data_IF_015329244349
#
_entry.id   IF_015329244349
#
_cell.length_a   1.000
_cell.length_b   1.000
_cell.length_c   1.000
_cell.angle_alpha   90.00
_cell.angle_beta   90.00
_cell.angle_gamma   90.00
#
_symmetry.space_group_name_H-M   'P 1'
#
loop_
_entity.id
_entity.type
_entity.pdbx_description
1 polymer ?
#
# COMPACT_ATOMS: atom_id res chain seq x y z
N UNK A 1 17.23 -42.66 -47.85
CA UNK A 1 16.06 -42.91 -46.86
C UNK A 1 16.76 -43.48 -45.67
N UNK A 2 18.08 -43.58 -46.00
CA UNK A 2 19.34 -43.88 -44.57
C UNK A 2 19.46 -42.54 -43.55
N UNK A 3 18.89 -41.57 -43.94
CA UNK A 3 19.37 -39.91 -43.55
C UNK A 3 18.19 -39.79 -42.50
N UNK A 4 17.01 -40.26 -42.99
CA UNK A 4 15.57 -39.46 -42.20
C UNK A 4 15.55 -40.12 -40.81
N UNK A 5 15.83 -41.88 -40.45
CA UNK A 5 15.85 -42.42 -39.44
C UNK A 5 16.94 -41.81 -38.74
N UNK A 6 18.27 -41.19 -38.91
CA UNK A 6 19.20 -40.65 -37.77
C UNK A 6 18.28 -39.33 -36.82
N UNK A 7 17.62 -38.50 -37.81
CA UNK A 7 16.73 -37.53 -37.05
C UNK A 7 15.37 -37.88 -36.27
N UNK A 8 15.04 -39.21 -35.97
CA UNK A 8 14.05 -39.68 -35.43
C UNK A 8 14.77 -39.91 -34.05
N UNK A 9 15.96 -40.72 -34.17
CA UNK A 9 16.33 -40.98 -32.66
C UNK A 9 16.71 -40.01 -31.84
N UNK A 10 17.10 -38.74 -32.66
CA UNK A 10 17.52 -37.45 -31.68
C UNK A 10 16.44 -36.40 -31.47
N UNK A 11 15.33 -37.20 -31.59
CA UNK A 11 13.68 -36.31 -31.22
C UNK A 11 13.08 -37.16 -29.99
N UNK A 12 13.70 -38.34 -29.78
CA UNK A 12 13.29 -39.03 -28.26
C UNK A 12 13.73 -39.18 -27.23
N UNK A 13 14.51 -38.39 -27.11
CA UNK A 13 15.95 -37.98 -26.38
C UNK A 13 14.88 -36.99 -25.05
N UNK A 14 14.63 -35.71 -25.97
CA UNK A 14 14.39 -34.46 -25.05
C UNK A 14 13.04 -33.93 -24.46
N UNK A 15 12.10 -35.23 -23.66
CA UNK A 15 11.31 -34.83 -22.39
C UNK A 15 11.38 -35.54 -21.78
N UNK A 16 12.63 -35.74 -21.23
CA UNK A 16 13.29 -35.54 -19.43
C UNK A 16 12.08 -34.38 -18.97
N UNK A 17 10.62 -34.61 -18.58
CA UNK A 17 9.79 -33.78 -17.75
C UNK A 17 10.24 -34.05 -16.22
N UNK A 18 11.06 -33.20 -15.90
CA UNK A 18 11.88 -33.04 -14.28
C UNK A 18 10.39 -32.70 -13.84
N UNK A 19 9.73 -33.88 -13.38
CA UNK A 19 8.53 -33.24 -12.33
C UNK A 19 9.31 -32.84 -10.62
N UNK A 20 9.07 -32.03 -11.05
CA UNK A 20 9.84 -31.44 -9.45
C UNK A 20 8.66 -32.12 -8.44
N UNK A 21 9.07 -33.22 -7.54
CA UNK A 21 8.42 -34.01 -6.94
C UNK A 21 7.87 -32.38 -4.99
N UNK A 22 6.90 -32.67 -5.36
CA UNK A 22 6.65 -31.89 -4.26
C UNK A 22 5.12 -32.64 -3.78
N UNK A 23 5.59 -31.70 -2.13
CA UNK A 23 5.10 -33.03 -0.82
C UNK A 23 4.31 -32.06 -0.54
N UNK A 24 2.84 -32.13 0.37
CA UNK A 24 1.54 -31.87 1.02
C UNK A 24 2.44 -31.96 2.85
N UNK A 25 1.88 -30.46 3.40
CA UNK A 25 1.40 -30.20 4.49
C UNK A 25 0.62 -30.38 5.18
N UNK A 26 -0.11 -31.33 5.53
CA UNK A 26 -1.59 -31.04 6.25
C UNK A 26 -2.06 -31.20 8.11
N UNK A 27 -3.09 -31.10 8.29
CA UNK A 27 -3.26 -31.21 9.73
C UNK A 27 -4.40 -30.59 10.34
N UNK A 28 -4.73 -30.97 11.60
CA UNK A 28 -5.64 -30.16 12.16
C UNK A 28 -5.41 -29.61 13.28
N UNK A 29 -5.93 -28.13 13.80
CA UNK A 29 -5.46 -27.21 14.70
C UNK A 29 -6.73 -27.47 16.27
N UNK A 30 -6.78 -27.34 17.34
CA UNK A 30 -7.51 -27.42 18.12
C UNK A 30 -6.92 -26.77 19.06
N UNK A 31 -7.80 -25.86 20.07
CA UNK A 31 -7.96 -25.65 21.20
C UNK A 31 -7.71 -26.69 22.65
N UNK A 32 -7.38 -26.52 23.87
CA UNK A 32 -7.48 -26.90 25.16
C UNK A 32 -8.83 -27.69 25.22
N UNK A 33 -9.60 -27.14 24.86
CA UNK A 33 -10.55 -27.71 24.97
C UNK A 33 -11.38 -28.58 23.84
N UNK A 34 -10.36 -29.05 23.11
CA UNK A 34 -10.48 -29.96 21.73
C UNK A 34 -11.34 -29.24 20.79
N UNK A 35 -11.81 -27.88 20.92
CA UNK A 35 -12.74 -27.51 19.59
C UNK A 35 -11.45 -27.13 18.57
N UNK A 36 -12.24 -27.38 17.25
CA UNK A 36 -11.99 -27.23 16.14
C UNK A 36 -11.65 -25.96 16.18
N UNK A 37 -10.69 -25.01 15.60
CA UNK A 37 -10.18 -23.55 15.31
C UNK A 37 -10.29 -23.06 13.76
N UNK A 38 -11.14 -22.78 13.48
CA UNK A 38 -10.99 -21.53 11.96
C UNK A 38 -10.27 -20.93 12.00
N UNK A 39 -9.53 -20.26 11.02
CA UNK A 39 -8.85 -19.09 10.61
C UNK A 39 -7.40 -19.28 11.47
N UNK A 40 -6.83 -19.80 11.89
CA UNK A 40 -5.32 -20.17 12.26
C UNK A 40 -4.81 -20.23 11.13
N UNK A 41 -3.62 -19.27 11.00
CA UNK A 41 -2.26 -19.09 10.00
C UNK A 41 -1.83 -20.10 10.37
N UNK A 42 -1.09 -20.73 9.58
CA UNK A 42 0.09 -21.78 9.31
C UNK A 42 1.00 -21.30 8.34
N UNK A 43 2.10 -21.22 8.55
CA UNK A 43 2.88 -20.22 8.03
C UNK A 43 4.25 -20.80 7.73
N UNK A 44 5.15 -20.90 7.00
CA UNK A 44 5.85 -21.54 6.23
C UNK A 44 7.24 -20.35 5.78
N UNK A 45 8.19 -20.48 6.31
CA UNK A 45 9.37 -19.81 6.23
C UNK A 45 10.57 -20.29 5.98
N UNK A 46 11.67 -20.02 4.61
CA UNK A 46 12.84 -20.19 4.86
C UNK A 46 13.73 -19.14 4.58
N UNK A 47 14.68 -19.02 5.57
CA UNK A 47 15.71 -17.70 5.75
C UNK A 47 15.01 -16.54 6.06
N UNK A 48 13.70 -15.93 7.29
CA UNK A 48 12.88 -15.12 7.17
C UNK A 48 12.32 -14.77 5.94
N UNK A 49 11.98 -15.68 4.93
CA UNK A 49 11.22 -14.78 3.82
C UNK A 49 9.90 -15.86 3.90
N UNK A 50 9.50 -15.96 3.41
CA UNK A 50 7.46 -16.28 3.32
C UNK A 50 7.78 -17.74 2.34
N UNK A 51 7.82 -18.73 2.43
CA UNK A 51 7.61 -19.66 1.48
C UNK A 51 6.37 -20.53 0.97
N UNK A 52 5.42 -20.21 2.10
CA UNK A 52 4.10 -20.60 1.74
C UNK A 52 3.16 -20.94 3.18
N UNK A 53 1.99 -20.46 2.91
CA UNK A 53 0.75 -20.03 4.15
C UNK A 53 -0.51 -20.59 4.02
N UNK A 54 -1.13 -21.18 4.44
CA UNK A 54 -2.31 -21.42 4.56
C UNK A 54 -3.47 -21.13 5.89
N UNK A 55 -4.63 -21.28 5.53
CA UNK A 55 -5.26 -20.80 7.23
C UNK A 55 -6.40 -22.17 6.98
N UNK A 56 -6.76 -22.47 8.81
CA UNK A 56 -7.51 -23.67 8.81
C UNK A 56 -9.24 -23.49 8.28
N UNK A 57 -9.97 -24.30 8.15
CA UNK A 57 -11.20 -23.93 8.31
C UNK A 57 -12.18 -24.41 9.16
N UNK A 58 -13.36 -24.61 8.66
CA UNK A 58 -14.55 -24.64 10.16
C UNK A 58 -14.24 -25.92 10.65
N UNK A 59 -13.99 -26.50 10.18
CA UNK A 59 -13.29 -28.14 10.86
C UNK A 59 -11.92 -27.91 11.54
N UNK A 60 -10.89 -26.76 11.67
CA UNK A 60 -9.83 -26.82 11.90
C UNK A 60 -8.80 -27.59 11.02
N UNK A 61 -9.48 -28.10 9.69
CA UNK A 61 -8.26 -28.16 8.90
C UNK A 61 -7.63 -27.14 7.80
N UNK A 62 -5.91 -27.46 8.16
CA UNK A 62 -5.17 -26.84 6.93
C UNK A 62 -4.18 -27.44 5.95
N UNK A 63 -4.15 -26.93 4.73
CA UNK A 63 -3.17 -28.05 3.80
C UNK A 63 -2.69 -27.15 2.96
N UNK A 64 -1.13 -27.20 2.89
CA UNK A 64 -0.24 -26.60 2.11
C UNK A 64 0.27 -27.78 0.65
N UNK A 65 0.40 -27.51 -0.13
CA UNK A 65 0.62 -28.03 -1.58
C UNK A 65 2.19 -27.62 -1.93
N UNK A 66 2.86 -28.29 -2.79
CA UNK A 66 3.59 -28.03 -3.78
C UNK A 66 4.87 -27.89 -2.63
N UNK A 67 5.06 -27.91 -1.84
CA UNK A 67 6.31 -28.09 -0.71
C UNK A 67 7.72 -29.01 -1.23
N UNK A 68 8.66 -28.47 -1.19
CA UNK A 68 9.98 -29.20 -1.48
C UNK A 68 10.50 -29.51 -0.62
N UNK A 69 11.33 -30.48 -0.63
CA UNK A 69 12.67 -31.09 0.24
C UNK A 69 13.20 -30.51 0.86
N UNK A 70 12.92 -29.98 2.39
CA UNK A 70 13.56 -29.02 2.97
C UNK A 70 13.49 -28.84 4.38
N UNK A 71 13.82 -27.70 5.36
CA UNK A 71 13.29 -27.67 6.49
C UNK A 71 12.71 -26.05 6.32
N UNK A 72 11.58 -26.16 6.90
CA UNK A 72 10.98 -24.96 7.05
C UNK A 72 10.96 -24.56 8.32
N UNK A 73 10.82 -23.10 8.73
CA UNK A 73 10.37 -22.09 10.11
C UNK A 73 8.96 -22.68 9.87
N UNK A 74 7.92 -23.28 10.71
CA UNK A 74 7.04 -23.22 10.89
C UNK A 74 6.08 -22.06 12.26
N UNK A 75 5.74 -21.47 11.75
CA UNK A 75 4.34 -20.64 12.88
C UNK A 75 3.27 -20.76 12.71
N UNK A 76 2.30 -21.12 13.68
CA UNK A 76 0.97 -21.23 13.76
C UNK A 76 1.29 -19.80 14.65
N UNK A 77 -0.38 -19.39 13.89
CA UNK A 77 -0.78 -17.83 14.68
C UNK A 77 -2.62 -17.77 14.73
N UNK A 78 -2.78 -17.51 15.76
CA UNK A 78 -4.02 -17.06 16.15
C UNK A 78 -4.64 -15.84 17.02
N UNK A 79 -5.39 -14.76 17.35
CA UNK A 79 -5.26 -13.96 17.45
C UNK A 79 -5.95 -14.39 19.05
N UNK A 80 -5.55 -14.18 20.02
CA UNK A 80 -5.62 -14.66 21.62
C UNK A 80 -5.01 -15.55 22.12
N UNK A 81 -4.45 -16.44 21.33
CA UNK A 81 -3.55 -17.56 21.61
C UNK A 81 -2.20 -17.23 21.59
N UNK A 82 -1.32 -18.16 21.91
CA UNK A 82 -0.03 -18.33 22.10
C UNK A 82 0.63 -18.59 20.63
N UNK A 83 1.36 -17.99 20.27
CA UNK A 83 1.98 -18.58 18.62
C UNK A 83 2.85 -19.51 19.08
N UNK A 84 3.08 -20.86 18.28
CA UNK A 84 3.95 -22.11 18.27
C UNK A 84 4.48 -21.53 16.98
N UNK A 85 6.26 -22.01 17.48
CA UNK A 85 6.66 -21.86 16.31
C UNK A 85 7.84 -23.28 16.81
N UNK A 86 8.05 -24.04 15.19
CA UNK A 86 9.03 -24.79 15.36
C UNK A 86 9.40 -25.27 13.55
N UNK A 87 10.49 -25.74 13.52
CA UNK A 87 10.92 -26.68 12.47
C UNK A 87 10.48 -27.73 11.78
N UNK A 88 9.76 -27.64 10.86
CA UNK A 88 9.16 -28.40 9.75
C UNK A 88 9.98 -29.25 9.11
N UNK A 89 10.47 -30.44 9.05
CA UNK A 89 11.32 -30.73 7.79
C UNK A 89 10.26 -31.66 6.84
N UNK A 90 10.62 -31.37 5.89
CA UNK A 90 9.69 -32.16 4.55
C UNK A 90 11.04 -32.96 4.02
N UNK A 91 10.63 -34.37 4.08
CA UNK A 91 11.82 -35.36 3.68
C UNK A 91 10.67 -36.90 2.89
N UNK A 92 10.56 -36.50 1.26
CA UNK A 92 10.83 -37.57 0.73
C UNK A 92 9.34 -38.53 0.55
N UNK A 93 8.19 -37.20 1.75
CA UNK A 93 7.07 -37.81 1.97
C UNK A 93 6.35 -36.97 2.02
N UNK A 94 4.62 -36.06 2.39
CA UNK A 94 3.94 -35.83 2.48
C UNK A 94 3.81 -35.95 3.99
N UNK A 95 3.72 -34.85 5.05
CA UNK A 95 3.95 -34.78 6.28
C UNK A 95 2.38 -34.73 6.59
N UNK A 96 1.87 -34.96 7.95
CA UNK A 96 0.78 -34.80 8.33
C UNK A 96 1.05 -34.68 10.34
N UNK A 97 0.49 -32.82 10.41
CA UNK A 97 0.56 -32.93 12.06
C UNK A 97 -0.45 -32.09 12.64
N UNK A 98 -1.19 -32.54 13.64
CA UNK A 98 -1.97 -32.09 14.11
C UNK A 98 -1.31 -30.98 15.90
N UNK A 99 -1.84 -29.96 15.73
CA UNK A 99 -1.26 -29.17 16.87
C UNK A 99 -2.21 -28.41 17.72
N UNK A 100 -1.95 -28.05 18.49
CA UNK A 100 -3.10 -27.74 20.42
C UNK A 100 -2.36 -26.31 20.31
N UNK A 101 -3.43 -25.53 20.12
CA UNK A 101 -2.72 -24.01 20.63
C UNK A 101 -3.79 -23.71 22.10
N UNK A 102 -3.20 -23.29 22.71
CA UNK A 102 -3.32 -22.76 24.43
C UNK A 102 -3.28 -21.66 24.13
N UNK A 103 -4.71 -20.82 24.87
CA UNK A 103 -4.85 -19.70 25.26
C UNK A 103 -3.75 -18.10 25.81
N UNK A 104 -3.36 -17.38 24.99
CA UNK A 104 -2.65 -16.36 25.91
C UNK A 104 -3.29 -16.11 27.14
N UNK A 105 -2.38 -16.67 28.16
CA UNK A 105 -2.93 -15.83 29.64
C UNK A 105 -2.99 -14.50 29.39
N UNK A 106 -3.77 -13.58 29.52
CA UNK A 106 -4.11 -12.36 29.72
C UNK A 106 -3.67 -12.34 31.21
N UNK A 107 -2.38 -11.77 31.41
CA UNK A 107 -1.58 -11.55 32.47
C UNK A 107 -2.19 -10.05 32.60
N UNK A 108 -3.12 -9.69 33.53
CA UNK A 108 -3.30 -8.11 33.78
C UNK A 108 -2.40 -7.37 34.89
N UNK A 109 -1.10 -6.90 34.02
CA UNK A 109 -0.32 -6.73 34.77
C UNK A 109 -0.46 -5.58 35.13
N UNK A 110 -0.55 -5.80 37.00
CA UNK A 110 -0.82 -4.06 37.49
C UNK A 110 0.34 -3.04 36.82
N UNK A 111 -0.22 -1.74 36.87
CA UNK A 111 0.73 -0.83 36.51
C UNK A 111 2.15 -0.75 37.26
N UNK A 112 3.20 -1.47 36.66
CA UNK A 112 4.66 -1.45 36.16
C UNK A 112 5.30 -0.06 36.04
N UNK A 113 5.59 1.26 36.99
CA UNK A 113 6.20 2.06 36.34
C UNK A 113 7.74 1.54 36.44
N UNK A 114 8.11 1.38 35.39
CA UNK A 114 9.53 1.42 35.11
C UNK A 114 9.95 2.68 34.56
N UNK A 115 10.94 3.48 35.22
CA UNK A 115 12.04 3.85 34.97
C UNK A 115 13.08 3.52 34.58
N UNK A 116 13.19 3.46 33.54
CA UNK A 116 14.94 3.51 33.19
C UNK A 116 15.16 2.74 31.91
N UNK A 117 16.00 3.27 31.21
CA UNK A 117 16.79 2.44 29.94
C UNK A 117 16.55 2.45 28.92
N UNK A 118 17.18 2.70 27.53
CA UNK A 118 17.04 2.85 26.17
C UNK A 118 16.84 1.64 25.38
N UNK A 119 16.45 0.72 26.19
CA UNK A 119 15.99 -0.47 25.66
C UNK A 119 14.39 -1.12 25.47
N UNK A 120 13.79 0.11 26.54
CA UNK A 120 12.24 -0.32 26.68
C UNK A 120 11.47 0.37 26.05
N UNK A 121 12.28 1.00 24.88
CA UNK A 121 11.11 1.49 23.78
C UNK A 121 10.61 0.39 22.41
N UNK A 122 10.78 -0.72 22.58
CA UNK A 122 10.26 -1.77 21.95
C UNK A 122 10.15 -2.78 22.19
N UNK A 123 8.84 -3.39 22.34
CA UNK A 123 8.43 -4.83 22.98
C UNK A 123 7.61 -5.46 21.46
N UNK A 124 8.34 -6.59 21.48
CA UNK A 124 8.21 -7.67 20.51
C UNK A 124 6.60 -8.56 20.46
N UNK A 125 6.29 -8.65 19.34
CA UNK A 125 4.87 -9.06 19.77
C UNK A 125 4.62 -10.68 18.96
N UNK A 126 3.54 -11.74 18.76
CA UNK A 126 3.42 -12.71 17.99
C UNK A 126 3.25 -12.13 16.41
N UNK A 127 2.83 -11.07 16.57
CA UNK A 127 2.31 -10.57 15.58
C UNK A 127 3.13 -9.21 14.74
N UNK A 128 4.22 -8.94 15.02
CA UNK A 128 5.23 -7.50 15.02
C UNK A 128 5.90 -7.10 15.99
N UNK A 129 5.92 -5.52 16.01
CA UNK A 129 6.46 -4.87 17.46
C UNK A 129 5.85 -3.86 17.52
N UNK A 130 5.80 -3.60 19.09
CA UNK A 130 5.14 -2.60 19.14
C UNK A 130 6.37 -1.06 19.70
N UNK A 131 6.43 -0.14 19.36
CA UNK A 131 6.72 1.27 19.45
C UNK A 131 6.60 2.19 20.34
N UNK A 132 7.52 2.75 21.45
CA UNK A 132 6.85 3.97 21.95
C UNK A 132 8.11 5.11 21.66
N UNK A 133 7.28 6.67 21.40
CA UNK A 133 7.91 7.73 20.96
C UNK A 133 8.69 8.12 22.78
N UNK A 134 9.46 8.52 21.99
CA UNK A 134 10.73 9.43 23.32
C UNK A 134 9.86 10.49 23.79
N UNK A 135 9.84 10.98 25.12
CA UNK A 135 9.72 12.55 24.63
C UNK A 135 9.90 13.33 24.41
N UNK A 136 10.74 13.45 23.65
CA UNK A 136 11.66 14.01 22.78
C UNK A 136 10.53 14.43 21.24
N UNK A 137 11.03 12.78 20.87
CA UNK A 137 9.77 12.97 20.02
C UNK A 137 8.01 13.78 19.82
N UNK A 138 7.98 12.87 20.93
CA UNK A 138 6.30 13.62 21.39
C UNK A 138 6.38 14.93 21.57
N UNK A 139 7.25 15.69 22.07
CA UNK A 139 7.41 17.54 22.23
C UNK A 139 7.44 17.80 20.71
N UNK A 140 7.74 16.76 19.74
CA UNK A 140 7.88 17.43 17.97
C UNK A 140 6.62 17.97 17.26
N UNK A 141 6.11 19.39 16.94
CA UNK A 141 4.69 19.52 16.65
C UNK A 141 4.34 18.76 15.48
N UNK A 142 5.02 17.90 14.63
CA UNK A 142 4.82 16.97 13.12
C UNK A 142 4.83 15.95 13.39
N UNK A 143 3.90 15.34 13.09
CA UNK A 143 3.93 13.76 13.54
C UNK A 143 4.73 12.77 12.71
N UNK A 144 4.96 13.61 11.45
CA UNK A 144 6.33 12.50 10.63
C UNK A 144 7.23 12.94 11.13
N UNK A 145 7.75 13.91 11.65
CA UNK A 145 9.24 13.96 12.23
C UNK A 145 9.03 13.35 13.64
N UNK A 146 7.93 12.90 14.17
CA UNK A 146 8.26 12.33 15.59
C UNK A 146 8.08 10.67 14.65
N UNK A 147 7.46 10.48 13.66
CA UNK A 147 7.53 8.64 13.29
C UNK A 147 9.08 8.74 12.84
N UNK A 148 9.48 9.48 12.51
CA UNK A 148 11.43 8.96 12.27
C UNK A 148 12.11 8.81 13.18
N UNK A 149 11.91 8.24 14.69
CA UNK A 149 12.43 7.98 15.44
C UNK A 149 12.52 5.82 15.65
N UNK A 150 11.11 5.83 14.97
CA UNK A 150 11.04 4.55 15.07
C UNK A 150 11.75 3.32 14.09
N UNK A 151 12.30 2.33 14.64
CA UNK A 151 13.45 1.90 13.58
C UNK A 151 11.77 1.06 12.55
N UNK A 152 12.38 0.68 11.47
CA UNK A 152 11.68 0.22 10.35
C UNK A 152 10.86 1.08 9.58
N UNK A 153 10.89 2.10 10.65
CA UNK A 153 9.39 3.32 9.39
C UNK A 153 10.12 4.51 8.53
N UNK A 154 10.10 4.67 7.72
CA UNK A 154 10.82 5.50 6.62
C UNK A 154 9.79 6.26 6.71
N UNK A 155 9.66 8.08 7.48
CA UNK A 155 8.75 8.95 7.26
C UNK A 155 9.24 10.29 6.54
N UNK A 156 8.59 10.05 5.27
CA UNK A 156 9.14 11.25 4.16
C UNK A 156 8.18 12.44 4.78
N UNK A 157 8.68 13.54 5.57
CA UNK A 157 8.30 14.74 6.40
C UNK A 157 8.30 15.63 4.80
N UNK A 158 8.89 15.97 4.10
CA UNK A 158 8.62 16.59 3.05
C UNK A 158 7.08 16.33 2.12
N UNK A 159 7.48 15.06 1.69
CA UNK A 159 5.90 14.33 1.26
C UNK A 159 4.43 13.54 2.11
N UNK A 160 4.78 14.26 3.44
CA UNK A 160 3.74 13.95 4.09
C UNK A 160 3.77 12.13 4.11
N UNK A 161 4.26 11.36 4.20
CA UNK A 161 4.46 9.71 3.59
C UNK A 161 5.17 9.37 4.59
N UNK A 162 4.53 7.79 4.79
CA UNK A 162 5.10 6.74 5.63
C UNK A 162 5.79 5.38 4.95
N UNK A 163 6.23 4.94 4.65
CA UNK A 163 7.28 3.71 4.23
C UNK A 163 7.50 2.76 5.66
N UNK A 164 7.28 1.71 5.23
CA UNK A 164 8.44 0.59 5.63
C UNK A 164 9.63 0.70 4.81
N UNK A 165 10.71 0.38 5.92
CA UNK A 165 11.88 0.38 5.40
C UNK A 165 12.01 -0.56 3.91
N UNK A 166 11.80 -1.76 3.97
CA UNK A 166 11.17 -2.29 2.94
C UNK A 166 11.11 -1.87 1.40
N UNK A 167 10.30 -0.58 1.67
CA UNK A 167 9.77 0.33 0.36
C UNK A 167 7.98 -0.04 0.73
N UNK A 168 7.70 -0.81 1.45
CA UNK A 168 6.41 -0.94 1.32
C UNK A 168 5.37 0.03 2.24
N UNK A 169 4.28 -0.07 1.29
CA UNK A 169 2.82 0.98 2.08
C UNK A 169 2.46 0.05 3.20
N UNK A 170 2.58 0.18 4.14
CA UNK A 170 1.73 -0.41 4.82
C UNK A 170 0.12 0.19 5.45
N UNK A 171 -0.90 -0.44 5.51
CA UNK A 171 -2.54 0.21 5.84
C UNK A 171 -1.99 0.92 7.43
N UNK A 172 -2.40 1.95 7.51
CA UNK A 172 -2.49 3.07 8.60
C UNK A 172 -3.87 2.47 9.20
N UNK A 173 -4.12 2.04 10.33
CA UNK A 173 -4.66 2.21 11.19
C UNK A 173 -4.78 3.11 12.37
N UNK A 174 -5.73 3.81 12.78
CA UNK A 174 -5.70 4.38 14.45
C UNK A 174 -6.67 3.61 15.22
N UNK A 175 -6.39 3.53 16.28
CA UNK A 175 -6.75 2.10 17.60
C UNK A 175 -7.35 1.35 16.95
N UNK A 176 -6.82 0.86 15.89
CA UNK A 176 -6.95 -0.52 15.43
C UNK A 176 -8.17 -0.31 13.87
N UNK A 177 -8.65 0.94 13.78
CA UNK A 177 -10.01 1.04 12.67
C UNK A 177 -9.19 1.80 12.08
N UNK A 178 -9.37 1.43 10.20
CA UNK A 178 -8.79 2.08 8.88
C UNK A 178 -8.84 3.97 9.20
N UNK A 179 -7.47 3.85 8.65
CA UNK A 179 -7.79 5.72 8.52
C UNK A 179 -7.06 5.82 7.59
N UNK A 180 -8.03 7.25 6.81
CA UNK A 180 -8.03 7.07 5.22
C UNK A 180 -7.21 8.50 5.40
N UNK A 181 -7.34 9.58 5.91
CA UNK A 181 -7.09 10.64 6.46
C UNK A 181 -5.51 11.08 6.35
N UNK A 182 -4.83 10.24 6.30
CA UNK A 182 -3.30 10.00 6.93
C UNK A 182 -3.09 10.00 8.27
N UNK A 183 -1.50 10.73 8.73
CA UNK A 183 -1.71 10.79 10.06
C UNK A 183 -1.11 12.24 10.24
N UNK A 184 -1.29 13.50 9.28
CA UNK A 184 -0.97 14.44 9.51
C UNK A 184 -1.36 15.52 10.35
N UNK A 185 -2.55 15.03 10.77
CA UNK A 185 -3.18 15.61 12.30
C UNK A 185 -2.97 14.96 13.55
N UNK A 186 -2.49 14.08 13.67
CA UNK A 186 -2.02 13.71 14.49
C UNK A 186 -1.07 14.17 15.29
N UNK A 187 -1.69 14.77 16.84
CA UNK A 187 -0.78 15.39 18.18
C UNK A 187 0.65 14.12 18.47
N UNK A 188 1.85 14.47 18.45
CA UNK A 188 2.45 13.27 18.66
C UNK A 188 2.49 12.88 19.91
N UNK A 189 2.03 14.32 20.94
CA UNK A 189 2.03 13.77 22.42
C UNK A 189 0.88 13.16 23.08
N UNK A 190 -0.01 12.44 22.03
CA UNK A 190 -1.59 11.82 21.90
C UNK A 190 -1.31 10.30 21.59
N UNK A 191 0.43 9.98 21.03
CA UNK A 191 0.20 8.54 20.36
C UNK A 191 0.63 8.30 21.77
N UNK A 192 0.26 6.85 22.05
CA UNK A 192 0.68 5.74 23.32
C UNK A 192 1.15 5.09 22.83
N UNK A 193 1.80 4.43 21.65
CA UNK A 193 2.39 3.58 21.19
C UNK A 193 1.88 3.31 19.52
N UNK A 194 2.83 3.17 18.60
CA UNK A 194 3.15 2.66 17.43
C UNK A 194 3.06 1.20 17.23
N UNK A 195 2.56 0.40 16.06
CA UNK A 195 2.24 -0.87 16.27
C UNK A 195 2.89 -1.53 15.07
N UNK A 196 3.47 -1.58 14.46
CA UNK A 196 4.62 -2.19 12.89
C UNK A 196 3.75 -4.06 12.84
N UNK A 197 2.61 -4.34 12.67
CA UNK A 197 1.95 -5.66 12.12
C UNK A 197 2.66 -6.20 10.86
N UNK A 198 3.41 -7.17 11.26
CA UNK A 198 4.02 -8.15 10.37
C UNK A 198 3.06 -9.44 9.49
N UNK A 199 2.05 -9.77 10.37
CA UNK A 199 1.50 -10.71 10.25
C UNK A 199 0.08 -10.29 10.16
N UNK A 200 -0.71 -10.45 8.98
CA UNK A 200 -1.51 -9.38 8.73
C UNK A 200 -3.00 -10.31 8.80
N UNK A 201 -3.93 -9.92 9.04
CA UNK A 201 -5.29 -10.61 8.92
C UNK A 201 -5.86 -10.63 7.68
N UNK A 202 -6.49 -11.71 7.04
CA UNK A 202 -6.61 -12.62 5.53
C UNK A 202 -7.18 -11.74 4.89
N UNK A 203 -8.05 -11.02 5.64
CA UNK A 203 -9.25 -9.98 4.98
C UNK A 203 -8.29 -8.33 4.41
N UNK A 204 -7.24 -7.91 4.99
CA UNK A 204 -6.41 -6.89 4.74
C UNK A 204 -5.41 -7.48 3.63
N UNK A 205 -4.88 -8.79 3.25
CA UNK A 205 -4.33 -9.44 2.52
C UNK A 205 -4.70 -9.44 1.31
N UNK A 206 -6.37 -9.56 1.17
CA UNK A 206 -6.77 -9.48 0.07
C UNK A 206 -7.11 -7.94 -0.88
N UNK A 207 -7.15 -6.69 0.29
CA UNK A 207 -6.88 -5.43 -0.40
C UNK A 207 -5.25 -5.45 -0.42
N UNK A 208 -4.41 -6.35 -0.87
CA UNK A 208 -2.59 -6.03 -0.84
C UNK A 208 -2.13 -5.38 -0.07
N UNK A 209 -2.51 -5.16 1.46
CA UNK A 209 -1.72 -4.89 2.30
C UNK A 209 -0.93 -6.22 3.00
N UNK A 210 0.46 -6.33 2.89
CA UNK A 210 1.04 -7.11 3.53
C UNK A 210 1.39 -6.67 5.03
N UNK A 211 1.86 -5.46 5.42
CA UNK A 211 1.89 -4.53 6.86
C UNK A 211 1.09 -3.87 7.08
N UNK A 212 1.13 -3.79 9.07
CA UNK A 212 0.10 -2.61 8.77
C UNK A 212 0.73 -1.74 10.18
N UNK A 213 0.64 -0.72 9.68
CA UNK A 213 0.41 0.65 11.15
C UNK A 213 -0.12 0.78 11.67
N UNK A 214 -0.30 0.45 12.94
CA UNK A 214 -1.63 0.71 13.91
C UNK A 214 -1.09 1.96 15.05
N UNK A 215 -1.16 3.15 15.32
CA UNK A 215 -1.47 3.96 15.42
C UNK A 215 -2.02 4.20 16.88
N UNK A 216 -1.71 3.79 17.82
CA UNK A 216 -2.48 3.96 19.23
C UNK A 216 -2.60 4.97 20.23
N UNK A 217 -4.05 6.19 20.07
CA UNK A 217 -3.59 7.31 20.73
C UNK A 217 -4.62 7.13 22.54
N UNK A 218 -3.57 7.78 22.77
CA UNK A 218 -4.36 8.26 24.14
C UNK A 218 -5.67 8.66 24.12
N UNK A 219 -6.59 8.40 25.08
CA UNK A 219 -8.13 8.80 24.85
C UNK A 219 -7.84 10.11 25.08
N UNK A 220 -8.74 10.74 24.54
CA UNK A 220 -9.41 12.25 24.45
C UNK A 220 -10.39 11.49 24.91
N UNK A 221 -10.37 13.08 26.17
CA UNK A 221 -11.11 13.58 26.76
C UNK A 221 -12.41 14.40 26.80
N UNK A 222 -11.21 15.66 26.35
CA UNK A 222 -11.38 17.09 25.88
C UNK A 222 -11.80 16.87 23.99
N UNK A 223 -12.93 18.24 23.63
CA UNK A 223 -12.68 18.50 22.67
C UNK A 223 -11.67 19.04 22.05
N UNK A 224 -11.34 18.45 20.67
CA UNK A 224 -10.05 19.63 20.37
C UNK A 224 -10.20 19.81 18.97
N UNK A 225 -9.76 21.03 18.15
CA UNK A 225 -9.77 21.51 17.15
C UNK A 225 -7.76 21.32 16.29
N UNK A 226 -7.98 21.04 15.29
CA UNK A 226 -6.18 21.19 14.39
C UNK A 226 -6.47 21.84 13.84
N UNK A 227 -5.80 22.80 13.29
CA UNK A 227 -5.45 23.36 11.82
C UNK A 227 -4.39 23.67 11.28
N UNK A 228 -4.01 23.06 10.49
CA UNK A 228 -2.47 23.15 9.28
C UNK A 228 -2.62 23.41 8.32
N UNK A 229 -1.35 24.80 7.81
CA UNK A 229 -1.40 24.49 6.65
C UNK A 229 -0.40 24.66 6.20
N UNK A 230 0.14 24.06 4.93
CA UNK A 230 1.49 24.05 4.09
C UNK A 230 1.91 24.60 2.69
N UNK A 231 2.63 25.17 2.14
CA UNK A 231 2.82 25.30 0.91
C UNK A 231 4.63 25.13 0.63
N UNK A 232 5.07 25.36 -0.81
CA UNK A 232 5.76 24.23 -1.24
C UNK A 232 5.84 24.98 -2.59
N UNK A 233 6.87 25.88 -2.81
CA UNK A 233 7.21 26.41 -3.98
C UNK A 233 8.65 26.54 -4.40
N UNK A 234 8.68 26.40 -6.08
CA UNK A 234 10.11 25.99 -6.94
C UNK A 234 10.22 27.96 -6.35
N UNK A 235 11.44 28.45 -7.08
CA UNK A 235 12.15 29.61 -7.62
C UNK A 235 12.44 29.87 -8.70
N UNK A 236 11.41 29.95 -9.76
CA UNK A 236 10.36 31.15 -10.11
C UNK A 236 8.97 31.31 -10.17
N UNK A 237 8.62 30.02 -8.87
CA UNK A 237 7.04 29.84 -9.01
C UNK A 237 6.76 29.07 -9.72
N UNK A 238 7.12 28.25 -10.75
CA UNK A 238 6.98 27.31 -11.57
C UNK A 238 6.05 26.18 -11.52
N UNK A 239 6.55 25.49 -9.97
CA UNK A 239 5.73 24.82 -9.70
C UNK A 239 5.46 24.69 -8.13
N UNK A 240 4.30 24.14 -7.98
CA UNK A 240 4.73 24.61 -6.24
C UNK A 240 3.04 23.27 -5.92
N UNK A 241 3.10 23.59 -4.48
CA UNK A 241 1.77 22.79 -3.85
C UNK A 241 1.37 23.85 -2.54
N UNK A 242 0.79 24.14 -2.19
CA UNK A 242 -0.37 24.23 -1.07
C UNK A 242 -1.35 23.60 -0.72
N UNK A 243 -1.36 22.90 0.78
CA UNK A 243 -2.61 22.07 1.56
C UNK A 243 -2.98 22.59 2.80
N UNK A 244 -4.14 22.77 3.17
CA UNK A 244 -4.25 22.81 4.42
C UNK A 244 -5.64 21.09 5.02
N UNK A 245 -5.12 21.46 5.80
CA UNK A 245 -5.91 20.24 7.02
C UNK A 245 -6.92 20.71 8.26
N UNK A 246 -7.75 20.39 8.41
CA UNK A 246 -8.27 20.51 9.54
C UNK A 246 -9.02 19.30 10.49
N UNK A 247 -9.32 19.51 11.54
CA UNK A 247 -9.59 17.89 12.38
C UNK A 247 -10.50 19.19 13.47
N UNK A 248 -11.63 18.37 13.90
CA UNK A 248 -12.24 18.99 15.18
C UNK A 248 -13.19 17.60 15.31
N UNK A 249 -13.52 17.42 16.81
CA UNK A 249 -13.80 16.37 17.48
C UNK A 249 -13.50 16.32 18.80
N UNK A 250 -14.15 15.17 19.00
CA UNK A 250 -13.86 14.46 20.53
C UNK A 250 -13.50 12.95 20.45
N UNK A 251 -13.96 12.15 21.59
CA UNK A 251 -13.79 10.82 21.97
C UNK A 251 -14.48 10.25 20.66
N UNK A 252 -15.85 10.73 20.34
CA UNK A 252 -16.38 9.74 20.40
C UNK A 252 -16.85 10.23 18.61
N UNK A 253 -16.63 11.53 18.58
CA UNK A 253 -17.06 11.96 16.78
C UNK A 253 -15.76 12.63 16.36
N UNK A 254 -15.21 13.01 14.96
CA UNK A 254 -14.12 13.73 14.59
C UNK A 254 -14.57 13.93 12.83
N UNK A 255 -14.63 14.77 12.69
CA UNK A 255 -14.45 15.93 11.28
C UNK A 255 -13.26 16.18 10.83
N UNK A 256 -12.92 15.26 9.78
CA UNK A 256 -11.59 15.59 8.95
C UNK A 256 -11.50 16.23 7.74
N UNK A 257 -10.79 17.03 7.37
CA UNK A 257 -10.58 17.83 6.13
C UNK A 257 -9.20 18.29 5.48
N UNK A 258 -9.24 17.79 4.14
CA UNK A 258 -7.80 17.87 3.46
C UNK A 258 -8.15 18.87 1.96
N UNK A 259 -7.51 20.01 2.02
CA UNK A 259 -7.38 20.84 0.69
C UNK A 259 -6.32 20.63 -0.19
N UNK A 260 -6.20 20.46 -0.91
CA UNK A 260 -4.39 21.16 -2.08
C UNK A 260 -5.01 21.34 -3.35
N UNK A 261 -3.72 21.77 -3.56
CA UNK A 261 -4.05 22.42 -5.23
C UNK A 261 -2.20 22.54 -5.40
N UNK A 262 -2.20 21.71 -6.30
CA UNK A 262 -0.62 21.59 -7.25
C UNK A 262 -0.68 21.74 -8.38
N UNK A 263 0.38 22.87 -8.79
CA UNK A 263 0.38 23.39 -9.82
C UNK A 263 1.91 23.16 -10.37
N UNK A 264 1.55 23.21 -12.22
CA UNK A 264 2.90 23.41 -12.44
C UNK A 264 2.81 23.99 -13.99
N UNK A 265 3.65 25.20 -13.86
CA UNK A 265 3.43 26.07 -15.25
C UNK A 265 4.73 25.87 -16.05
N UNK A 266 4.93 26.24 -17.15
CA UNK A 266 5.80 26.44 -18.29
C UNK A 266 7.06 25.58 -17.81
N UNK A 267 6.59 24.12 -17.97
CA UNK A 267 8.00 23.07 -17.76
C UNK A 267 7.96 22.69 -18.64
N UNK A 268 9.33 22.67 -19.43
CA UNK A 268 9.28 22.84 -20.93
C UNK A 268 10.55 21.60 -21.12
N UNK A 269 10.46 20.96 -21.68
CA UNK A 269 10.92 20.06 -22.37
C UNK A 269 11.64 19.60 -23.68
N UNK A 270 12.68 19.16 -23.64
CA UNK A 270 13.25 18.93 -25.47
C UNK A 270 12.52 17.59 -26.11
N UNK A 271 11.67 17.19 -26.99
CA UNK A 271 11.53 15.51 -27.63
C UNK A 271 11.95 15.89 -29.15
N UNK A 272 11.98 14.63 -28.80
CA UNK A 272 12.55 14.03 -30.26
C UNK A 272 11.69 12.64 -30.66
N UNK A 273 11.19 12.44 -31.20
CA UNK A 273 10.77 11.35 -31.73
C UNK A 273 11.06 10.92 -33.56
N UNK A 274 11.13 9.35 -33.46
CA UNK A 274 11.29 8.61 -34.43
C UNK A 274 10.36 7.94 -34.52
N UNK A 275 9.51 7.56 -36.25
CA UNK A 275 8.80 6.77 -36.53
C UNK A 275 9.50 5.94 -37.53
N UNK A 276 9.68 4.69 -37.92
CA UNK A 276 10.19 3.67 -38.79
C UNK A 276 9.54 2.89 -39.06
N UNK A 277 8.96 2.70 -40.69
CA UNK A 277 8.53 1.90 -40.99
C UNK A 277 9.08 1.33 -42.88
N UNK A 278 8.95 0.23 -43.40
CA UNK A 278 9.09 -0.36 -44.63
C UNK A 278 8.87 1.08 -45.52
N UNK A 279 9.99 1.82 -46.35
CA UNK A 279 9.72 3.25 -46.61
C UNK A 279 9.77 4.32 -46.34
N UNK A 280 9.29 4.23 -45.07
CA UNK A 280 8.42 5.36 -44.47
C UNK A 280 9.44 5.60 -43.41
N UNK A 281 9.98 6.93 -42.97
CA UNK A 281 10.33 7.46 -42.16
C UNK A 281 10.07 9.10 -41.82
N UNK A 282 9.47 9.35 -40.14
CA UNK A 282 9.15 10.45 -39.44
C UNK A 282 10.22 10.75 -38.39
N UNK A 283 10.88 11.89 -38.85
CA UNK A 283 11.85 12.18 -37.41
C UNK A 283 11.00 13.96 -37.14
N UNK A 284 10.80 13.90 -36.05
CA UNK A 284 10.62 15.38 -34.98
C UNK A 284 11.44 15.55 -34.16
N UNK A 285 12.06 16.95 -34.19
CA UNK A 285 12.95 17.51 -33.21
C UNK A 285 11.65 18.78 -32.40
N UNK A 286 11.56 19.30 -31.35
CA UNK A 286 11.24 20.52 -31.25
C UNK A 286 11.10 20.50 -29.34
N UNK A 287 10.29 21.16 -28.87
CA UNK A 287 10.06 21.70 -27.57
C UNK A 287 8.64 21.09 -27.05
N UNK A 288 8.40 20.86 -25.97
CA UNK A 288 6.99 20.59 -25.18
C UNK A 288 7.03 21.23 -24.00
N UNK A 289 5.86 21.93 -23.67
CA UNK A 289 5.43 23.04 -22.39
C UNK A 289 4.23 22.28 -21.86
N UNK A 290 4.45 22.15 -20.69
CA UNK A 290 4.02 21.59 -19.97
C UNK A 290 2.99 22.32 -19.04
N UNK A 291 1.85 22.87 -18.61
CA UNK A 291 0.84 23.19 -17.64
C UNK A 291 0.18 22.54 -17.03
N UNK A 292 0.04 22.61 -16.09
CA UNK A 292 -0.72 21.48 -15.21
C UNK A 292 -1.28 22.14 -13.70
N UNK A 293 -2.45 21.63 -13.29
CA UNK A 293 -3.17 21.56 -12.06
C UNK A 293 -4.06 20.83 -11.02
N UNK A 294 -3.83 20.45 -10.47
CA UNK A 294 -4.59 19.67 -9.62
C UNK A 294 -4.85 20.08 -8.00
N UNK A 295 -6.47 20.03 -8.30
CA UNK A 295 -7.62 20.10 -6.92
C UNK A 295 -7.68 18.91 -6.11
N UNK A 296 -7.40 18.85 -4.93
CA UNK A 296 -7.67 17.67 -4.03
C UNK A 296 -8.72 18.14 -2.96
N UNK A 297 -9.57 17.28 -2.67
CA UNK A 297 -10.49 17.92 -1.34
C UNK A 297 -11.05 16.02 -1.04
N UNK A 298 -10.55 15.79 0.43
CA UNK A 298 -11.31 15.22 1.19
C UNK A 298 -11.87 15.88 2.48
N UNK A 299 -13.17 14.98 2.98
CA UNK A 299 -13.99 15.18 4.10
C UNK A 299 -13.66 13.74 4.96
N UNK A 300 -13.59 13.39 6.11
CA UNK A 300 -13.76 12.18 6.77
C UNK A 300 -15.05 12.35 7.82
N UNK A 301 -15.67 11.94 7.98
CA UNK A 301 -16.14 11.69 9.43
C UNK A 301 -16.21 10.08 10.10
N UNK A 302 -15.87 10.60 11.47
CA UNK A 302 -15.77 8.96 12.25
C UNK A 302 -17.08 9.26 13.45
N UNK A 303 -17.45 8.36 13.66
CA UNK A 303 -18.51 8.41 14.87
C UNK A 303 -18.18 7.00 15.29
N UNK A 304 -18.07 6.99 16.99
CA UNK A 304 -18.06 5.96 17.54
C UNK A 304 -19.64 6.25 18.46
N UNK A 305 -20.84 5.54 17.56
CA UNK A 305 -22.31 5.73 17.70
C UNK A 305 -22.45 5.06 19.79
N UNK A 306 -21.75 3.76 19.62
CA UNK A 306 -21.72 3.27 20.84
C UNK A 306 -20.50 2.25 20.94
N UNK A 307 -20.08 2.07 21.94
CA UNK A 307 -18.61 0.98 22.60
C UNK A 307 -18.66 -0.19 21.00
N UNK A 308 -19.56 -0.68 20.85
CA UNK A 308 -19.63 -1.34 20.25
C UNK A 308 -20.03 -1.49 18.40
N UNK A 309 -20.17 -0.26 18.02
CA UNK A 309 -20.18 0.90 16.54
C UNK A 309 -20.03 1.81 16.50
N UNK A 310 -18.69 1.44 15.44
CA UNK A 310 -17.96 2.48 14.58
C UNK A 310 -18.57 3.05 13.39
N UNK A 311 -18.70 4.07 12.61
CA UNK A 311 -19.08 4.09 11.56
C UNK A 311 -17.91 5.33 11.22
N UNK A 312 -17.16 5.23 9.76
CA UNK A 312 -16.61 5.97 8.92
C UNK A 312 -17.56 6.92 7.98
N UNK A 313 -17.75 7.88 7.13
CA UNK A 313 -18.25 8.54 5.88
C UNK A 313 -16.99 9.56 5.74
N UNK A 314 -16.43 8.51 4.17
CA UNK A 314 -15.43 8.95 3.66
C UNK A 314 -15.70 9.28 2.46
N UNK A 315 -15.03 11.41 1.95
CA UNK A 315 -15.23 11.48 0.83
C UNK A 315 -13.80 12.14 0.02
N UNK A 316 -13.51 11.79 -1.09
CA UNK A 316 -12.72 12.12 -1.97
C UNK A 316 -13.34 12.43 -3.17
N UNK A 317 -12.17 13.58 -3.45
CA UNK A 317 -12.10 14.39 -5.22
C UNK A 317 -11.19 14.70 -5.29
N UNK A 318 -10.63 14.59 -6.61
CA UNK A 318 -9.82 14.82 -7.32
C UNK A 318 -9.82 15.46 -8.65
N UNK A 319 -9.46 16.36 -9.22
CA UNK A 319 -9.42 17.35 -10.32
C UNK A 319 -8.24 17.42 -10.81
N UNK A 320 -7.18 16.97 -12.07
CA UNK A 320 -6.10 17.32 -13.02
C UNK A 320 -6.80 18.00 -13.90
N UNK A 321 -5.64 18.84 -14.40
CA UNK A 321 -5.65 19.29 -16.01
C UNK A 321 -4.43 19.58 -16.24
N UNK A 322 -4.29 19.36 -17.13
CA UNK A 322 -3.01 19.18 -18.23
C UNK A 322 -3.64 19.79 -19.21
N UNK A 323 -2.22 20.58 -19.90
CA UNK A 323 -2.22 21.41 -21.04
C UNK A 323 -0.64 21.19 -21.45
N UNK A 324 -0.72 20.42 -22.93
CA UNK A 324 0.66 20.49 -23.38
C UNK A 324 0.48 21.18 -24.89
N UNK A 325 1.65 22.00 -24.89
CA UNK A 325 1.94 22.89 -26.38
C UNK A 325 3.03 22.19 -27.23
N UNK A 326 2.78 21.30 -28.22
CA UNK A 326 4.65 20.91 -28.69
C UNK A 326 4.56 22.54 -29.61
N UNK A 327 5.79 22.25 -30.10
CA UNK A 327 6.11 22.95 -31.34
C UNK A 327 7.51 22.81 -31.62
N UNK A 328 7.86 22.34 -33.19
CA UNK A 328 9.06 22.09 -34.18
C UNK A 328 9.31 21.95 -35.35
N UNK A 329 10.20 20.89 -35.17
CA UNK A 329 10.63 20.65 -37.10
C UNK A 329 11.03 19.32 -36.95
N UNK A 330 10.74 19.03 -38.47
CA UNK A 330 10.13 17.56 -38.26
C UNK A 330 10.58 17.35 -39.77
N UNK A 331 11.46 16.02 -40.25
CA UNK A 331 11.77 15.35 -41.59
C UNK A 331 10.85 14.01 -41.93
N UNK A 332 10.09 14.61 -42.85
CA UNK A 332 9.34 12.84 -43.51
C UNK A 332 10.21 12.38 -44.70
N UNK A 333 10.56 11.49 -44.77
CA UNK A 333 10.72 10.79 -46.05
C UNK A 333 9.78 9.38 -46.26
N UNK A 334 9.37 9.60 -47.58
CA UNK A 334 8.58 8.62 -47.83
C UNK A 334 9.00 8.79 -49.84
N UNK A 335 10.05 8.20 -50.00
CA UNK A 335 10.14 8.53 -51.14
C UNK A 335 10.95 10.01 -51.79
N UNK A 336 10.46 11.14 -51.34
CA UNK A 336 11.34 12.43 -51.27
C UNK A 336 11.33 13.00 -49.89
N UNK A 337 12.28 13.47 -49.41
CA UNK A 337 12.72 14.05 -47.98
C UNK A 337 11.35 15.37 -48.27
N UNK A 338 10.87 15.36 -47.10
CA UNK A 338 9.89 17.02 -46.92
C UNK A 338 10.19 17.44 -45.51
N UNK A 339 10.79 18.51 -45.20
CA UNK A 339 10.73 19.54 -44.38
C UNK A 339 9.31 20.06 -43.74
N UNK A 340 9.20 20.05 -42.42
CA UNK A 340 7.96 20.13 -42.08
C UNK A 340 7.88 21.19 -41.04
N UNK A 341 7.22 21.66 -40.66
CA UNK A 341 7.02 22.70 -38.95
C UNK A 341 5.99 21.78 -38.35
N UNK A 342 5.89 21.51 -37.26
CA UNK A 342 4.42 20.72 -36.52
C UNK A 342 4.35 21.76 -35.48
N UNK A 343 3.14 22.32 -34.70
CA UNK A 343 2.77 22.49 -33.66
C UNK A 343 1.71 21.40 -33.05
N UNK A 344 1.28 21.42 -31.71
CA UNK A 344 0.09 20.50 -31.26
C UNK A 344 0.11 21.08 -29.80
N UNK A 345 -1.13 20.69 -29.76
CA UNK A 345 -1.98 21.11 -28.60
C UNK A 345 -2.62 20.18 -28.04
N UNK A 346 -2.68 19.65 -26.66
CA UNK A 346 -3.18 18.62 -26.04
C UNK A 346 -3.73 18.84 -24.87
N UNK A 347 -5.21 18.73 -24.32
CA UNK A 347 -5.67 19.02 -22.99
C UNK A 347 -6.26 17.82 -22.37
N UNK A 348 -5.48 17.58 -21.28
CA UNK A 348 -6.27 16.24 -20.76
C UNK A 348 -7.06 16.71 -19.52
N UNK A 349 -8.04 16.20 -19.38
CA UNK A 349 -8.94 16.75 -17.89
C UNK A 349 -8.99 15.41 -17.12
N UNK A 350 -9.35 15.24 -16.16
CA UNK A 350 -9.14 14.00 -15.46
C UNK A 350 -9.93 14.23 -13.71
N UNK A 351 -11.19 13.59 -13.84
CA UNK A 351 -11.55 13.78 -11.85
C UNK A 351 -11.89 12.23 -11.43
N UNK A 352 -11.79 12.22 -10.51
CA UNK A 352 -12.23 11.18 -10.11
C UNK A 352 -12.99 11.50 -8.18
N UNK A 353 -14.32 10.92 -8.30
CA UNK A 353 -14.69 11.24 -6.90
C UNK A 353 -15.28 9.81 -6.16
N UNK A 354 -14.85 9.96 -4.69
CA UNK A 354 -14.92 8.80 -4.03
C UNK A 354 -15.96 8.67 -2.85
N UNK A 355 -16.93 8.07 -2.78
CA UNK A 355 -17.62 8.11 -1.29
C UNK A 355 -17.65 6.71 -0.84
N UNK A 356 -17.64 7.11 0.57
CA UNK A 356 -17.58 5.60 1.41
C UNK A 356 -18.49 5.32 2.56
N UNK A 357 -19.10 4.41 2.92
CA UNK A 357 -19.73 4.49 4.57
C UNK A 357 -18.91 3.08 4.74
N UNK A 358 -18.35 3.63 5.94
CA UNK A 358 -17.83 1.87 6.66
C UNK A 358 -18.63 1.80 7.74
N UNK A 359 -19.74 0.74 8.28
CA UNK A 359 -20.09 0.62 9.75
C UNK A 359 -19.31 -1.25 10.14
N UNK A 360 -18.46 -0.54 11.31
CA UNK A 360 -18.26 -1.87 12.72
C UNK A 360 -19.21 -1.87 13.04
N UNK A 361 -19.18 -3.07 13.54
CA UNK A 361 -20.16 -3.71 14.57
C UNK A 361 -19.61 -4.86 15.71
N UNK A 362 -19.18 -4.76 16.71
CA UNK A 362 -18.63 -5.89 17.79
C UNK A 362 -19.57 -6.55 18.63
N UNK A 363 -19.86 -7.65 18.23
CA UNK A 363 -20.78 -8.11 18.64
C UNK A 363 -20.45 -8.80 19.87
N UNK A 364 -19.06 -9.58 19.59
CA UNK A 364 -18.53 -9.87 21.24
C UNK A 364 -16.75 -9.70 20.73
N UNK A 365 -16.31 -10.67 21.90
CA UNK A 365 -14.22 -9.68 21.76
C UNK A 365 -13.67 -10.25 20.40
N UNK A 366 -14.44 -11.56 19.58
CA UNK A 366 -13.70 -12.20 18.44
C UNK A 366 -15.13 -12.22 17.60
N UNK A 367 -16.48 -11.64 17.82
CA UNK A 367 -17.17 -11.29 16.21
C UNK A 367 -17.78 -9.77 16.55
N UNK A 368 -17.07 -9.85 14.72
CA UNK A 368 -17.12 -8.02 14.51
C UNK A 368 -17.78 -8.71 12.78
N UNK A 369 -18.41 -7.75 12.74
CA UNK A 369 -19.15 -7.19 11.64
C UNK A 369 -18.94 -5.92 10.94
N UNK A 370 -18.05 -6.18 9.48
CA UNK A 370 -17.45 -4.63 9.20
C UNK A 370 -18.04 -4.86 7.42
N UNK A 371 -19.00 -3.72 7.62
CA UNK A 371 -19.73 -3.20 6.02
C UNK A 371 -19.34 -1.88 5.59
N UNK A 372 -18.86 -2.23 4.41
CA UNK A 372 -18.31 -1.22 3.45
C UNK A 372 -19.75 -0.91 2.18
N UNK A 373 -19.66 0.24 2.01
CA UNK A 373 -20.55 0.76 0.92
C UNK A 373 -20.03 1.69 0.14
N UNK A 374 -19.41 1.59 -1.30
CA UNK A 374 -18.57 2.38 -2.04
C UNK A 374 -19.03 2.87 -3.16
N UNK A 375 -19.10 3.92 -3.44
CA UNK A 375 -19.19 4.50 -4.31
C UNK A 375 -18.29 5.52 -5.41
N UNK A 376 -17.84 5.00 -6.63
CA UNK A 376 -16.45 5.47 -7.54
C UNK A 376 -17.00 6.20 -8.57
N UNK A 377 -17.01 7.41 -8.86
CA UNK A 377 -16.74 7.82 -10.78
C UNK A 377 -15.54 8.72 -10.94
N UNK A 378 -15.32 8.09 -12.32
CA UNK A 378 -13.97 8.71 -12.85
C UNK A 378 -14.36 9.07 -14.34
N UNK A 379 -13.58 10.13 -14.76
CA UNK A 379 -13.58 10.58 -16.09
C UNK A 379 -12.75 11.24 -16.14
N UNK A 380 -12.50 10.93 -17.76
CA UNK A 380 -11.04 11.59 -18.40
C UNK A 380 -11.68 11.35 -19.57
N UNK A 381 -11.04 13.29 -20.18
CA UNK A 381 -11.45 13.84 -21.07
C UNK A 381 -10.14 14.03 -21.65
N UNK A 382 -9.88 13.87 -23.03
CA UNK A 382 -8.63 14.23 -23.85
C UNK A 382 -9.06 15.04 -25.37
N UNK A 383 -8.77 16.32 -25.21
CA UNK A 383 -8.84 16.76 -26.66
C UNK A 383 -7.49 17.75 -27.01
N UNK A 384 -6.98 17.00 -28.13
CA UNK A 384 -5.77 17.35 -28.45
C UNK A 384 -5.58 17.80 -30.47
N UNK A 385 -5.42 18.81 -30.97
CA UNK A 385 -4.57 18.35 -31.99
C UNK A 385 -2.95 18.37 -32.53
N UNK A 386 -2.96 18.38 -33.97
CA UNK A 386 -1.72 18.34 -34.39
C UNK A 386 -2.08 19.29 -35.53
N UNK A 387 -0.78 20.33 -35.79
CA UNK A 387 -0.83 20.54 -37.44
C UNK A 387 1.04 20.49 -37.97
N UNK A 388 0.64 20.14 -39.12
CA UNK A 388 1.93 19.79 -39.55
C UNK A 388 2.03 21.01 -41.19
N UNK A 389 2.60 22.14 -41.04
CA UNK A 389 3.07 22.72 -42.28
C UNK A 389 4.35 21.96 -43.19
N UNK A 390 3.70 21.60 -44.38
CA UNK A 390 5.36 21.06 -45.16
C UNK A 390 5.46 22.49 -46.07
N UNK A 391 7.07 22.53 -45.97
CA UNK A 391 7.83 23.18 -46.76
C UNK A 391 8.19 23.06 -48.33
N UNK A 392 7.19 23.60 -49.02
CA UNK A 392 7.14 23.43 -50.56
C UNK A 392 8.87 24.33 -50.93
N UNK A 393 9.53 23.03 -51.16
CA UNK A 393 10.16 23.22 -52.66
C UNK A 393 9.91 23.98 -53.66
N UNK A 394 9.71 25.01 -53.89
CA UNK A 394 10.05 25.90 -55.49
C UNK A 394 11.17 25.85 -55.53
N UNK A 395 11.37 24.79 -56.44
CA UNK A 395 12.44 25.43 -57.64
C UNK A 395 12.03 26.13 -58.52
N UNK A 396 12.72 27.24 -58.70
CA UNK A 396 12.69 28.19 -59.13
C UNK A 396 14.34 28.03 -60.39
#
# INVERSE_FOLDING_TARGET
MRTIAFWLLFISQGLFTLSAQSYTFSGIITNEKRKMMDGVQVILSVEDSLSAMALTDEKGHFRIDGLKEGAYELRLFFLGYNAQEQILRVENRDVRKDFLLTPEKTVVLDEVMVTGNRNDQVNRTATGEIFYLSEKAKNMKDPFRALQEIPRLYSDVANRKVQLEDGAQPLILINGNRYNSGIATLDPREIESVEIIDVVKARYLKDGYQKILNIKLKKKTQPFIFLEGATRHDVPFRKGLGVGYFEVGNSRYALYGRASVDYLYDDRSEQEQRQLNTGYSKWTKGEERLDGTSYLGELQFRWMCTDKDYIVAHMYGNKKINKKKGWGDGLLTDGIPQEFDYSSFNKDQSYIFTASLFHKHTFAKNHILETTLAFNKNHNENDGNRSESYLSLIHI
#
